data_IF_586510565178
#
_entry.id   IF_586510565178
#
_cell.length_a   1.000
_cell.length_b   1.000
_cell.length_c   1.000
_cell.angle_alpha   90.00
_cell.angle_beta   90.00
_cell.angle_gamma   90.00
#
_symmetry.space_group_name_H-M   'P 1'
#
loop_
_entity.id
_entity.type
_entity.pdbx_description
1 polymer ?
#
# COMPACT_ATOMS: atom_id res chain seq x y z
N UNK A 1 -28.78 7.20 4.69
CA UNK A 1 -29.01 7.32 5.93
C UNK A 1 -29.02 8.56 6.92
N UNK A 2 -29.67 8.37 7.99
CA UNK A 2 -29.13 8.91 8.99
C UNK A 2 -27.87 8.56 9.79
N UNK A 3 -27.40 9.72 11.04
CA UNK A 3 -25.93 9.58 11.27
C UNK A 3 -26.80 7.91 12.33
N UNK A 4 -27.59 8.13 13.00
CA UNK A 4 -28.35 7.03 13.96
C UNK A 4 -28.26 5.93 13.53
N UNK A 5 -28.12 5.53 12.32
CA UNK A 5 -28.40 4.34 11.73
C UNK A 5 -26.94 3.25 11.44
N UNK A 6 -25.94 4.54 11.42
CA UNK A 6 -24.39 4.43 11.49
C UNK A 6 -24.09 3.19 12.44
N UNK A 7 -23.83 1.83 12.33
CA UNK A 7 -23.02 1.00 12.78
C UNK A 7 -21.96 1.96 13.98
N UNK A 8 -21.92 1.52 15.35
CA UNK A 8 -20.52 2.18 16.00
C UNK A 8 -20.32 3.56 15.94
N UNK A 9 -20.92 4.35 14.87
CA UNK A 9 -21.19 6.06 15.14
C UNK A 9 -21.05 6.52 16.80
N UNK A 10 -21.93 6.00 17.60
CA UNK A 10 -22.39 6.52 18.50
C UNK A 10 -21.13 6.82 20.01
N UNK A 11 -20.20 5.90 19.80
CA UNK A 11 -19.39 4.81 20.43
C UNK A 11 -17.48 5.35 19.96
N UNK A 12 -17.35 6.03 18.79
CA UNK A 12 -16.32 5.75 18.15
C UNK A 12 -15.57 6.84 18.52
N UNK A 13 -14.04 7.17 18.79
CA UNK A 13 -13.18 8.04 18.79
C UNK A 13 -13.38 8.79 17.29
N UNK A 14 -13.96 9.97 17.58
CA UNK A 14 -14.20 10.91 16.88
C UNK A 14 -13.31 11.98 16.40
N UNK A 15 -12.39 11.99 17.64
CA UNK A 15 -11.18 13.30 18.14
C UNK A 15 -10.11 12.13 17.07
N UNK A 16 -10.01 11.19 17.11
CA UNK A 16 -8.64 10.95 16.49
C UNK A 16 -9.17 10.47 15.16
N UNK A 17 -10.61 10.51 14.50
CA UNK A 17 -10.84 10.21 13.32
C UNK A 17 -10.28 11.79 12.64
N UNK A 18 -10.87 12.82 13.40
CA UNK A 18 -10.78 14.18 13.10
C UNK A 18 -9.55 14.59 12.53
N UNK A 19 -8.53 14.25 14.07
CA UNK A 19 -7.28 14.13 14.11
C UNK A 19 -6.77 13.74 12.40
N UNK A 20 -6.98 12.49 11.97
CA UNK A 20 -6.61 11.48 10.70
C UNK A 20 -7.31 12.75 9.48
N UNK A 21 -8.20 12.69 9.83
CA UNK A 21 -8.98 13.79 8.43
C UNK A 21 -8.47 15.12 8.46
N UNK A 22 -7.81 15.76 9.03
CA UNK A 22 -7.26 16.96 9.38
C UNK A 22 -5.70 17.31 8.52
N UNK A 23 -5.07 16.03 8.93
CA UNK A 23 -3.81 15.35 8.95
C UNK A 23 -3.67 15.22 7.09
N UNK A 24 -4.78 14.58 6.31
CA UNK A 24 -4.96 14.64 4.85
C UNK A 24 -5.22 15.66 4.43
N UNK A 25 -5.98 17.09 4.53
CA UNK A 25 -6.62 18.26 4.20
C UNK A 25 -5.51 18.81 3.84
N UNK A 26 -4.20 19.09 4.25
CA UNK A 26 -3.48 20.20 3.13
C UNK A 26 -2.97 19.19 1.84
N UNK A 27 -3.10 18.29 1.48
CA UNK A 27 -3.19 17.67 -0.04
C UNK A 27 -4.38 17.73 -0.63
N UNK A 28 -5.25 18.01 -0.28
CA UNK A 28 -6.95 18.12 -0.56
C UNK A 28 -7.26 19.63 -1.02
N UNK A 29 -6.65 20.25 -0.74
CA UNK A 29 -7.11 21.97 -0.50
C UNK A 29 -5.42 22.32 -1.56
N UNK A 30 -4.75 21.94 -1.27
CA UNK A 30 -3.52 22.46 -1.76
C UNK A 30 -2.75 22.07 -3.05
N UNK A 31 -3.33 20.36 -3.22
CA UNK A 31 -2.86 19.88 -4.82
C UNK A 31 -1.31 19.56 -4.54
N UNK A 32 -0.91 19.01 -3.39
CA UNK A 32 0.24 18.50 -3.13
C UNK A 32 0.76 17.13 -3.79
N UNK A 33 1.90 16.71 -4.17
CA UNK A 33 2.79 15.69 -4.89
C UNK A 33 2.08 15.06 -4.13
N UNK A 34 1.09 13.75 -5.05
CA UNK A 34 0.63 12.42 -4.32
C UNK A 34 1.83 11.58 -5.15
N UNK A 35 2.00 10.57 -4.20
CA UNK A 35 2.65 9.03 -4.86
C UNK A 35 1.96 8.48 -6.03
N UNK A 36 0.68 8.67 -6.03
CA UNK A 36 -0.01 8.28 -7.16
C UNK A 36 -1.32 8.93 -7.36
N UNK A 37 -1.25 9.48 -8.52
CA UNK A 37 -2.24 9.97 -9.01
C UNK A 37 -4.17 9.13 -8.53
N UNK A 38 -5.11 10.10 -8.21
CA UNK A 38 -5.96 9.72 -8.16
C UNK A 38 -6.78 10.37 -8.37
N UNK A 39 -8.38 10.10 -8.07
CA UNK A 39 -9.73 10.98 -8.60
C UNK A 39 -9.67 12.38 -7.78
N UNK A 40 -9.61 13.33 -8.63
CA UNK A 40 -9.56 14.67 -8.05
C UNK A 40 -10.30 14.92 -6.96
N UNK A 41 -10.49 16.02 -5.69
CA UNK A 41 -11.40 15.89 -4.60
C UNK A 41 -12.50 16.71 -5.41
N UNK A 42 -14.01 16.34 -4.74
CA UNK A 42 -14.72 17.14 -5.09
C UNK A 42 -15.08 18.32 -4.12
N UNK A 43 -15.81 19.49 -4.64
CA UNK A 43 -15.36 21.49 -4.20
C UNK A 43 -16.30 21.20 -2.78
N UNK A 44 -16.83 20.06 -2.36
CA UNK A 44 -17.49 19.90 -0.98
C UNK A 44 -16.33 19.33 0.01
N UNK A 45 -15.57 18.38 -0.38
CA UNK A 45 -14.40 18.02 0.40
C UNK A 45 -13.37 18.65 0.65
N UNK A 46 -13.45 19.39 -0.44
CA UNK A 46 -12.13 20.62 -0.48
C UNK A 46 -12.60 22.06 0.49
N UNK A 47 -14.34 21.75 0.43
CA UNK A 47 -14.38 22.98 1.55
C UNK A 47 -14.51 22.39 2.57
N UNK A 48 -14.62 20.88 2.85
CA UNK A 48 -14.70 20.57 4.90
C UNK A 48 -13.49 20.34 5.10
N UNK A 49 -11.98 20.29 3.86
CA UNK A 49 -10.78 19.85 4.38
C UNK A 49 -10.70 21.31 4.71
N UNK A 50 -10.82 22.70 4.48
CA UNK A 50 -10.47 23.85 4.55
C UNK A 50 -11.06 24.51 5.98
N UNK A 51 -12.49 23.95 6.03
CA UNK A 51 -12.72 23.97 7.44
C UNK A 51 -11.78 23.78 8.71
N UNK A 52 -11.60 22.14 8.11
CA UNK A 52 -10.57 21.36 9.20
C UNK A 52 -10.00 22.14 9.61
N UNK A 53 -8.94 22.84 8.55
CA UNK A 53 -7.31 23.26 9.07
C UNK A 53 -7.60 24.66 9.78
N UNK A 54 -9.07 25.31 9.71
CA UNK A 54 -9.08 26.82 10.20
C UNK A 54 -9.11 26.24 11.71
N UNK A 55 -9.93 24.76 11.87
CA UNK A 55 -10.72 24.56 13.46
C UNK A 55 -9.70 24.06 14.74
N UNK A 56 -8.51 23.37 13.71
CA UNK A 56 -7.33 23.53 15.25
C UNK A 56 -8.21 21.69 15.56
N UNK A 57 -7.53 21.22 16.69
CA UNK A 57 -7.67 20.32 17.05
C UNK A 57 -9.03 20.16 17.80
N UNK A 58 -10.30 18.81 17.70
CA UNK A 58 -11.65 18.78 18.69
C UNK A 58 -11.79 18.09 19.27
N UNK A 59 -11.86 18.08 20.25
CA UNK A 59 -12.46 16.57 21.32
C UNK A 59 -13.46 16.20 20.54
N UNK A 60 -14.14 14.81 21.34
CA UNK A 60 -14.82 13.64 20.38
C UNK A 60 -16.30 14.53 20.05
N UNK A 61 -17.31 15.40 20.73
CA UNK A 61 -18.47 15.55 20.58
C UNK A 61 -18.50 16.51 19.71
N UNK A 62 -16.98 17.73 19.78
CA UNK A 62 -17.36 18.75 18.79
C UNK A 62 -16.85 17.98 17.60
N UNK A 63 -15.88 16.91 17.47
CA UNK A 63 -15.86 15.95 16.08
C UNK A 63 -16.76 15.34 15.76
N UNK A 64 -17.15 14.60 16.34
CA UNK A 64 -19.01 14.23 16.07
C UNK A 64 -19.68 15.42 15.17
N UNK A 65 -19.61 16.24 16.21
CA UNK A 65 -20.68 17.29 15.42
C UNK A 65 -20.02 17.74 14.02
N UNK A 66 -18.68 18.40 13.88
CA UNK A 66 -17.86 18.49 12.56
C UNK A 66 -18.54 17.51 11.24
N UNK A 67 -18.07 16.29 11.76
CA UNK A 67 -18.69 15.19 10.84
C UNK A 67 -20.37 14.78 10.17
N UNK A 68 -21.27 15.13 11.83
CA UNK A 68 -22.59 15.26 11.08
C UNK A 68 -23.17 16.42 10.14
N UNK A 69 -22.60 17.39 10.34
CA UNK A 69 -22.91 18.64 9.81
C UNK A 69 -21.95 18.61 8.33
N UNK A 70 -21.46 18.01 8.39
CA UNK A 70 -20.34 18.63 7.02
C UNK A 70 -20.11 16.97 5.88
N UNK A 71 -20.96 16.21 6.44
CA UNK A 71 -21.36 14.77 5.75
C UNK A 71 -22.52 14.21 5.56
N UNK A 72 -23.25 13.38 4.52
CA UNK A 72 -24.02 12.62 4.77
C UNK A 72 -23.56 11.07 5.02
N UNK A 73 -24.01 10.53 5.69
CA UNK A 73 -23.48 8.42 5.25
C UNK A 73 -24.25 8.16 4.37
N UNK A 74 -23.29 7.12 3.49
CA UNK A 74 -24.41 6.85 2.53
C UNK A 74 -23.30 5.07 2.24
N UNK A 75 -24.53 4.11 2.50
CA UNK A 75 -24.52 2.41 2.64
C UNK A 75 -23.36 2.04 1.30
N UNK A 76 -22.24 2.00 1.17
CA UNK A 76 -21.76 1.27 0.26
C UNK A 76 -22.21 -0.09 0.14
N UNK A 77 -22.90 -0.39 -1.07
CA UNK A 77 -23.02 -1.95 -1.10
C UNK A 77 -22.32 -2.27 -2.27
N UNK A 78 -21.40 -3.39 -2.33
CA UNK A 78 -20.58 -4.10 -3.58
C UNK A 78 -21.55 -4.84 -4.15
N UNK A 79 -21.51 -4.82 -5.45
CA UNK A 79 -22.33 -5.48 -6.37
C UNK A 79 -22.55 -7.02 -6.42
N UNK A 80 -21.57 -7.68 -5.56
CA UNK A 80 -22.07 -9.21 -5.20
C UNK A 80 -22.61 -9.10 -3.87
N UNK A 81 -23.00 -8.05 -3.22
CA UNK A 81 -23.76 -8.12 -1.45
C UNK A 81 -22.52 -7.97 -0.45
N UNK A 82 -21.35 -8.58 -0.98
CA UNK A 82 -20.65 -8.46 0.73
C UNK A 82 -19.28 -8.09 0.41
N UNK A 83 -19.22 -7.15 1.46
CA UNK A 83 -17.91 -6.09 1.18
C UNK A 83 -16.67 -7.45 1.78
N UNK A 84 -15.23 -6.95 1.54
CA UNK A 84 -14.53 -7.22 1.50
C UNK A 84 -13.22 -6.69 1.82
N UNK A 85 -12.93 -6.79 3.48
CA UNK A 85 -11.52 -6.22 4.10
C UNK A 85 -10.32 -6.78 4.49
N UNK A 86 -9.54 -6.01 3.94
CA UNK A 86 -7.96 -6.60 4.08
C UNK A 86 -7.22 -5.98 5.35
N UNK A 87 -6.55 -6.10 6.15
CA UNK A 87 -5.53 -5.75 6.80
C UNK A 87 -4.60 -5.38 6.19
N UNK A 88 -4.02 -3.83 6.37
CA UNK A 88 -2.09 -3.83 6.12
C UNK A 88 -1.48 -3.84 6.82
N UNK A 89 -0.40 -4.31 6.85
CA UNK A 89 0.69 -4.07 7.97
C UNK A 89 2.10 -3.59 7.08
N UNK A 90 3.04 -2.61 7.90
CA UNK A 90 4.32 -2.61 7.54
C UNK A 90 5.50 -3.52 7.99
N UNK A 91 5.92 -4.70 7.42
CA UNK A 91 6.68 -5.48 7.88
C UNK A 91 7.96 -4.83 8.61
N UNK A 92 8.47 -5.52 9.45
CA UNK A 92 9.70 -5.30 10.14
C UNK A 92 10.35 -6.39 9.35
N UNK A 93 12.01 -5.96 8.75
CA UNK A 93 12.92 -6.74 7.80
C UNK A 93 13.84 -6.76 8.25
N UNK A 94 15.17 -7.80 8.54
CA UNK A 94 16.44 -7.42 9.16
C UNK A 94 17.10 -6.97 7.25
N UNK A 95 18.11 -6.44 7.07
CA UNK A 95 18.60 -5.72 6.11
C UNK A 95 19.89 -5.23 6.53
N UNK A 96 20.42 -4.90 5.56
CA UNK A 96 22.09 -4.10 5.01
C UNK A 96 21.92 -3.00 4.35
N UNK A 97 22.56 -1.64 4.11
CA UNK A 97 22.85 -0.95 3.76
C UNK A 97 24.31 -1.46 2.53
N UNK A 98 25.01 -2.39 3.17
CA UNK A 98 26.18 -2.71 1.61
C UNK A 98 26.07 -4.36 1.88
N UNK A 99 26.15 -5.19 0.59
CA UNK A 99 26.29 -6.54 0.57
C UNK A 99 26.87 -6.94 1.42
N UNK A 100 26.43 -8.32 1.65
CA UNK A 100 27.19 -9.26 2.54
C UNK A 100 26.69 -10.70 1.97
N UNK A 101 27.56 -11.77 2.73
CA UNK A 101 26.51 -12.95 2.63
C UNK A 101 25.83 -13.45 3.09
N UNK A 102 25.24 -12.86 4.59
CA UNK A 102 23.90 -12.60 5.32
C UNK A 102 23.41 -11.66 4.85
N UNK A 103 23.60 -10.94 3.77
CA UNK A 103 22.21 -10.28 2.79
C UNK A 103 22.41 -10.09 1.31
N UNK A 104 22.72 -11.02 0.90
CA UNK A 104 22.70 -11.08 -0.55
C UNK A 104 21.21 -10.86 -1.63
N UNK A 105 20.55 -10.02 -1.49
CA UNK A 105 19.18 -10.01 -2.02
C UNK A 105 19.20 -8.66 -2.13
N UNK A 106 19.22 -8.17 -3.44
CA UNK A 106 19.50 -6.68 -3.49
C UNK A 106 17.82 -5.92 -3.49
N UNK A 107 17.94 -5.02 -3.41
CA UNK A 107 16.56 -3.82 -3.28
C UNK A 107 16.70 -3.29 -4.29
N UNK A 108 16.04 -2.43 -5.12
CA UNK A 108 16.17 -1.78 -6.10
C UNK A 108 15.60 -0.56 -5.92
N UNK A 109 16.11 0.48 -6.72
CA UNK A 109 15.84 1.84 -6.79
C UNK A 109 15.30 2.06 -7.92
N UNK A 110 14.37 3.33 -7.56
CA UNK A 110 13.09 3.03 -9.18
C UNK A 110 14.37 3.29 -9.99
N UNK A 111 14.66 3.03 -11.44
CA UNK A 111 15.32 3.26 -12.93
C UNK A 111 14.82 4.72 -13.00
N UNK A 112 15.90 5.31 -13.34
CA UNK A 112 15.37 6.47 -14.10
C UNK A 112 14.70 6.67 -15.65
N UNK A 113 14.80 5.59 -16.38
CA UNK A 113 13.73 5.27 -17.92
C UNK A 113 12.44 4.84 -17.26
N UNK A 114 12.36 4.31 -15.90
CA UNK A 114 10.54 3.85 -15.66
C UNK A 114 9.84 5.41 -15.90
N UNK A 115 9.07 5.27 -17.16
CA UNK A 115 7.53 5.89 -16.67
C UNK A 115 6.55 5.49 -16.33
N UNK A 116 5.68 6.34 -15.13
CA UNK A 116 4.42 5.56 -14.81
C UNK A 116 3.55 6.11 -16.23
N UNK A 117 2.97 5.84 -15.98
CA UNK A 117 1.55 5.77 -17.43
C UNK A 117 -0.06 6.89 -16.46
N UNK A 118 -0.49 7.65 -16.99
CA UNK A 118 -1.92 7.94 -16.15
C UNK A 118 -2.75 6.55 -17.03
N UNK A 119 -3.59 6.77 -15.60
CA UNK A 119 -4.58 6.06 -15.61
C UNK A 119 -5.73 6.06 -17.10
N UNK A 120 -6.71 5.08 -18.17
CA UNK A 120 -7.02 5.41 -19.00
C UNK A 120 -5.96 6.01 -20.40
N UNK A 121 -4.60 6.52 -20.22
CA UNK A 121 -3.56 6.94 -21.09
C UNK A 121 -3.45 5.86 -22.26
N UNK A 122 -4.06 5.55 -23.54
CA UNK A 122 -3.44 5.26 -24.47
C UNK A 122 -2.22 5.17 -24.91
N UNK A 123 -1.16 4.11 -25.47
CA UNK A 123 -0.05 4.41 -25.32
C UNK A 123 -0.14 3.17 -26.84
N UNK A 124 0.31 3.65 -28.50
CA UNK A 124 0.35 2.94 -29.23
C UNK A 124 1.30 2.10 -29.13
N UNK A 125 1.23 0.43 -29.11
CA UNK A 125 2.36 -0.65 -28.82
C UNK A 125 2.63 -0.65 -27.58
N UNK A 126 1.66 -0.04 -26.73
CA UNK A 126 1.46 -1.09 -25.14
C UNK A 126 -0.08 -1.66 -24.69
N UNK A 127 0.33 -2.43 -24.15
CA UNK A 127 -1.15 -3.22 -23.43
C UNK A 127 -1.53 -2.28 -22.60
N UNK A 128 -2.94 -2.19 -22.46
CA UNK A 128 -3.53 -0.87 -21.77
C UNK A 128 -3.62 -1.42 -20.32
N UNK A 129 -3.38 -2.58 -20.36
CA UNK A 129 -3.33 -2.78 -19.06
C UNK A 129 -1.72 -2.51 -17.78
N UNK A 130 -1.03 -2.16 -18.84
CA UNK A 130 0.35 -1.84 -18.07
C UNK A 130 -0.12 -0.60 -17.65
N UNK A 131 0.66 -0.30 -16.24
CA UNK A 131 1.07 1.08 -15.66
C UNK A 131 2.06 2.16 -15.55
N UNK A 132 3.05 1.13 -16.00
CA UNK A 132 4.31 1.87 -16.59
C UNK A 132 4.97 1.40 -17.71
N UNK A 133 6.09 1.96 -18.11
CA UNK A 133 6.90 1.52 -19.47
C UNK A 133 8.23 1.85 -18.94
N UNK A 134 8.78 1.25 -20.10
CA UNK A 134 10.16 1.91 -20.57
C UNK A 134 10.51 3.02 -21.40
N UNK A 135 11.53 4.35 -20.99
CA UNK A 135 11.09 5.15 -22.24
C UNK A 135 12.93 4.83 -22.12
N UNK A 136 12.99 4.75 -23.70
CA UNK A 136 14.28 4.83 -24.54
C UNK A 136 13.99 6.50 -25.57
N UNK A 137 15.06 6.31 -26.97
CA UNK A 137 14.80 7.20 -27.64
C UNK A 137 14.27 6.83 -28.78
N UNK A 138 13.39 5.46 -28.92
CA UNK A 138 12.66 5.06 -29.73
C UNK A 138 11.25 4.87 -29.44
N UNK A 139 10.86 5.33 -28.32
CA UNK A 139 9.73 5.71 -27.43
C UNK A 139 9.54 5.10 -26.38
N UNK A 140 8.17 4.51 -25.87
CA UNK A 140 7.90 3.29 -24.92
C UNK A 140 7.66 2.32 -24.86
N UNK A 141 8.32 1.08 -24.19
CA UNK A 141 8.32 -0.16 -24.42
C UNK A 141 7.60 -0.61 -22.89
N UNK A 142 7.29 -2.22 -23.16
CA UNK A 142 6.75 -2.36 -21.18
C UNK A 142 8.17 -2.63 -21.11
N UNK A 143 8.19 -2.21 -19.72
CA UNK A 143 9.38 -2.69 -18.61
C UNK A 143 9.05 -4.36 -18.27
N UNK A 144 10.37 -4.39 -18.30
CA UNK A 144 10.71 -6.23 -17.87
C UNK A 144 9.81 -6.39 -16.24
N UNK A 145 9.18 -7.81 -16.57
CA UNK A 145 8.65 -8.18 -15.48
C UNK A 145 9.21 -8.69 -14.61
N UNK A 146 8.92 -8.96 -13.28
CA UNK A 146 9.33 -9.58 -11.96
C UNK A 146 10.73 -10.88 -12.61
N UNK A 147 10.15 -11.67 -13.61
CA UNK A 147 10.94 -13.23 -13.92
C UNK A 147 12.27 -12.42 -14.67
N UNK A 148 11.94 -11.90 -15.35
CA UNK A 148 13.40 -10.42 -16.40
C UNK A 148 14.15 -10.03 -15.29
N UNK A 149 13.50 -9.53 -14.11
CA UNK A 149 14.30 -8.42 -13.12
C UNK A 149 14.86 -9.52 -12.36
N UNK A 150 14.66 -10.49 -11.13
CA UNK A 150 15.02 -11.24 -11.23
C UNK A 150 15.71 -12.16 -11.67
N UNK A 151 15.94 -12.04 -12.96
CA UNK A 151 17.16 -13.45 -14.33
C UNK A 151 18.00 -12.23 -14.54
N UNK A 152 17.72 -10.56 -13.57
CA UNK A 152 19.11 -9.89 -13.95
C UNK A 152 18.80 -8.98 -14.88
N UNK A 153 18.04 -8.69 -15.80
CA UNK A 153 17.40 -7.65 -16.63
C UNK A 153 17.97 -6.10 -16.07
N UNK A 154 17.66 -5.68 -14.97
CA UNK A 154 18.47 -4.62 -14.57
C UNK A 154 19.77 -4.48 -13.88
N UNK A 155 20.61 -5.63 -13.99
CA UNK A 155 22.05 -5.76 -13.43
C UNK A 155 23.12 -4.83 -13.96
N UNK A 156 23.58 -4.27 -13.10
CA UNK A 156 24.68 -3.75 -13.67
C UNK A 156 24.56 -2.28 -13.60
N UNK A 157 23.53 -1.74 -13.55
CA UNK A 157 22.93 -0.36 -13.57
C UNK A 157 23.30 0.36 -11.90
N UNK A 158 23.51 0.31 -11.43
CA UNK A 158 24.05 0.87 -9.88
C UNK A 158 22.41 0.98 -9.14
N UNK A 159 21.61 0.35 -9.13
CA UNK A 159 19.80 0.57 -8.46
C UNK A 159 20.12 0.10 -7.36
N UNK A 160 21.28 -0.73 -6.63
CA UNK A 160 21.10 -1.67 -5.45
C UNK A 160 21.44 -0.18 -4.61
N UNK A 161 20.31 -0.36 -3.20
CA UNK A 161 20.08 0.76 -2.30
C UNK A 161 20.15 -0.07 -0.87
N UNK A 162 19.91 -1.59 -0.74
CA UNK A 162 19.68 -2.53 0.60
C UNK A 162 20.24 -3.78 -0.18
N UNK A 163 20.12 -4.16 1.09
CA UNK A 163 20.49 -5.65 0.74
C UNK A 163 19.46 -6.46 1.84
N UNK A 164 18.81 -7.41 1.10
CA UNK A 164 17.45 -8.58 2.17
C UNK A 164 18.59 -10.00 2.35
N UNK A 165 18.06 -10.68 3.58
CA UNK A 165 18.52 -12.30 3.87
C UNK A 165 17.65 -12.91 2.70
N UNK A 166 16.72 -13.05 2.21
CA UNK A 166 15.79 -13.38 1.49
C UNK A 166 15.10 -13.29 0.15
N UNK A 167 14.52 -13.62 -0.78
CA UNK A 167 13.98 -12.98 -1.70
C UNK A 167 12.60 -13.06 -1.41
N UNK A 168 12.45 -13.88 -0.94
CA UNK A 168 10.54 -13.84 0.35
C UNK A 168 10.26 -12.59 1.13
N UNK A 169 11.00 -12.21 1.83
CA UNK A 169 11.34 -11.07 2.65
C UNK A 169 10.99 -9.29 1.66
N UNK A 170 11.98 -9.77 0.67
CA UNK A 170 12.30 -8.87 -0.84
C UNK A 170 9.93 -8.84 -1.56
N UNK A 171 10.21 -10.30 -1.65
CA UNK A 171 8.77 -10.29 -2.17
C UNK A 171 7.79 -9.05 -1.55
N UNK A 172 7.72 -10.04 -0.06
CA UNK A 172 6.39 -9.83 0.71
C UNK A 172 6.73 -7.53 1.08
N UNK A 173 8.15 -7.35 1.39
CA UNK A 173 8.14 -5.99 1.16
C UNK A 173 7.53 -4.94 -0.18
N UNK A 174 7.49 -5.87 -0.85
CA UNK A 174 7.01 -5.40 -2.38
C UNK A 174 5.80 -5.62 -2.70
N UNK A 175 5.10 -6.46 -1.34
CA UNK A 175 3.75 -6.46 -1.63
C UNK A 175 2.97 -5.81 -0.98
N UNK A 176 3.29 -5.30 0.24
CA UNK A 176 3.07 -4.13 1.05
C UNK A 176 3.21 -2.75 1.07
N UNK A 177 4.37 -2.68 -0.31
CA UNK A 177 4.91 -1.44 -0.97
C UNK A 177 5.77 -0.74 0.21
N UNK A 178 6.41 -1.17 1.51
CA UNK A 178 6.99 -0.60 2.37
C UNK A 178 7.42 -1.57 3.39
N UNK A 179 8.41 -1.00 4.31
CA UNK A 179 8.96 -1.92 5.28
C UNK A 179 10.08 -1.69 6.13
N UNK A 180 10.00 -1.82 7.57
CA UNK A 180 10.93 -0.81 8.14
C UNK A 180 12.22 -1.85 8.01
N UNK A 181 13.27 -1.60 7.87
CA UNK A 181 14.87 -2.57 7.74
C UNK A 181 15.63 -2.10 9.19
N UNK A 182 15.72 -3.18 10.11
CA UNK A 182 16.29 -3.34 11.26
C UNK A 182 17.83 -3.61 10.54
N UNK A 183 18.48 -2.73 10.92
CA UNK A 183 20.22 -2.49 10.32
C UNK A 183 21.31 -3.56 11.31
N UNK A 184 22.15 -4.18 10.73
CA UNK A 184 23.11 -4.81 11.62
C UNK A 184 23.73 -3.84 12.96
N UNK A 185 23.75 -2.29 12.83
CA UNK A 185 24.05 -1.91 13.83
C UNK A 185 22.60 -1.45 15.08
N UNK A 186 21.26 -2.09 14.67
CA UNK A 186 20.34 -1.95 15.24
C UNK A 186 19.44 -0.76 15.09
N UNK A 187 19.97 -0.08 14.36
CA UNK A 187 19.41 1.14 13.80
C UNK A 187 18.47 0.87 13.04
N UNK A 188 16.95 1.75 12.48
CA UNK A 188 15.75 1.33 11.18
C UNK A 188 16.18 2.24 10.44
N UNK A 189 16.06 1.75 9.55
CA UNK A 189 15.69 2.20 7.93
C UNK A 189 14.13 2.12 7.53
N UNK A 190 13.61 2.90 6.41
CA UNK A 190 12.42 2.04 6.10
C UNK A 190 12.37 2.47 4.44
N UNK A 191 12.19 1.40 3.79
CA UNK A 191 11.76 1.41 2.10
C UNK A 191 10.43 1.64 2.15
N UNK A 192 10.79 2.96 1.31
CA UNK A 192 9.25 3.37 0.81
C UNK A 192 9.02 3.13 -0.53
N UNK A 193 7.78 3.33 -1.07
CA UNK A 193 7.59 3.05 -2.14
C UNK A 193 7.88 3.61 -3.47
N UNK A 194 8.49 3.67 -4.61
CA UNK A 194 9.45 4.47 -5.29
C UNK A 194 8.71 4.57 -6.55
N UNK A 195 8.21 3.26 -7.24
CA UNK A 195 7.64 3.13 -8.21
C UNK A 195 7.02 1.38 -8.76
N UNK A 196 6.81 1.04 -9.54
CA UNK A 196 6.07 -0.15 -9.96
C UNK A 196 7.14 -0.20 -11.78
N UNK A 197 7.12 -1.47 -12.12
CA UNK A 197 7.21 -2.17 -13.31
C UNK A 197 5.95 -2.00 -14.38
N UNK A 198 4.58 -1.70 -13.77
CA UNK A 198 3.48 -1.30 -14.44
C UNK A 198 2.70 -2.90 -14.92
N UNK A 199 3.35 -4.02 -14.62
CA UNK A 199 3.03 -5.40 -14.88
C UNK A 199 2.02 -5.89 -13.98
N UNK A 200 1.11 -6.23 -14.59
CA UNK A 200 -0.15 -6.68 -13.56
C UNK A 200 0.19 -7.96 -12.28
N UNK A 201 -0.58 -7.20 -11.38
CA UNK A 201 -0.26 -8.36 -10.12
C UNK A 201 -1.00 -9.71 -9.94
N UNK A 202 -0.02 -10.93 -9.91
CA UNK A 202 -1.04 -12.25 -9.77
C UNK A 202 -0.35 -12.73 -7.78
N UNK A 203 -2.18 -12.85 -7.49
CA UNK A 203 -1.98 -13.71 -6.61
C UNK A 203 -0.96 -14.97 -6.10
N UNK A 204 0.05 -15.17 -5.39
CA UNK A 204 1.26 -15.90 -5.61
C UNK A 204 0.18 -17.32 -4.50
N UNK A 205 -0.25 -16.78 -3.17
CA UNK A 205 -1.22 -18.00 -2.55
C UNK A 205 -2.32 -18.16 -3.43
N UNK A 206 -3.18 -17.65 -4.18
CA UNK A 206 -3.97 -18.46 -5.17
C UNK A 206 -3.31 -19.87 -6.14
N UNK A 207 -2.06 -18.95 -6.84
CA UNK A 207 -1.50 -20.14 -7.19
C UNK A 207 -1.43 -20.92 -6.65
N UNK A 208 -0.40 -20.90 -5.08
CA UNK A 208 -0.45 -22.35 -4.32
C UNK A 208 -1.44 -23.00 -4.06
N UNK A 209 -2.37 -22.45 -3.71
CA UNK A 209 -3.86 -22.99 -3.82
C UNK A 209 -4.13 -23.75 -4.35
N UNK A 210 -4.10 -23.31 -5.61
CA UNK A 210 -4.57 -23.70 -7.27
C UNK A 210 -3.79 -25.10 -7.74
N UNK A 211 -2.39 -24.94 -7.16
CA UNK A 211 -1.49 -26.13 -7.56
C UNK A 211 -1.34 -27.44 -6.39
N UNK A 212 -2.30 -27.00 -5.43
CA UNK A 212 -2.36 -28.21 -4.69
C UNK A 212 -1.38 -27.79 -3.06
N UNK A 213 -0.78 -27.56 -3.19
CA UNK A 213 0.07 -26.95 -2.18
C UNK A 213 0.27 -26.39 -0.88
N UNK A 214 -1.32 -26.15 -0.59
CA UNK A 214 -2.11 -25.80 0.33
C UNK A 214 -3.52 -25.80 0.40
N UNK A 215 -3.87 -25.55 1.21
CA UNK A 215 -6.29 -25.53 1.29
C UNK A 215 -6.12 -23.58 1.27
N UNK A 216 -6.94 -23.55 0.96
CA UNK A 216 -7.62 -21.84 1.06
C UNK A 216 -8.06 -21.79 2.72
N UNK A 217 -8.61 -22.74 3.14
CA UNK A 217 -8.68 -22.40 4.60
C UNK A 217 -7.56 -22.51 5.63
N UNK A 218 -6.47 -23.19 5.32
CA UNK A 218 -5.39 -23.32 5.69
C UNK A 218 -3.92 -22.12 5.47
N UNK A 219 -4.69 -21.43 4.44
CA UNK A 219 -4.14 -19.70 4.08
C UNK A 219 -4.02 -18.93 5.18
N UNK A 220 -2.46 -18.70 5.63
CA UNK A 220 -2.26 -17.78 6.72
C UNK A 220 -1.07 -16.79 5.70
N UNK A 221 -0.89 -15.93 6.19
CA UNK A 221 0.58 -14.84 5.24
C UNK A 221 2.21 -15.50 5.90
N UNK A 222 1.85 -16.19 7.64
CA UNK A 222 2.93 -16.91 7.79
C UNK A 222 3.47 -18.12 7.41
N UNK A 223 1.98 -19.08 6.90
CA UNK A 223 2.47 -20.53 6.57
C UNK A 223 2.40 -20.09 4.90
N UNK A 224 2.25 -19.26 4.07
CA UNK A 224 2.71 -18.92 2.89
C UNK A 224 4.16 -18.94 2.91
N UNK A 225 4.45 -17.49 4.18
CA UNK A 225 6.02 -17.44 4.02
C UNK A 225 6.88 -18.36 4.25
N UNK A 226 6.41 -19.42 5.49
CA UNK A 226 7.21 -20.94 5.85
C UNK A 226 7.19 -21.79 4.89
N UNK A 227 6.21 -22.01 3.43
CA UNK A 227 5.76 -22.82 2.31
C UNK A 227 7.07 -22.50 1.79
N UNK A 228 7.42 -21.23 1.49
CA UNK A 228 7.89 -20.46 0.22
C UNK A 228 9.52 -20.82 0.67
N UNK A 229 9.95 -20.53 2.16
CA UNK A 229 11.02 -20.54 2.47
C UNK A 229 11.52 -21.91 2.76
N UNK A 230 10.69 -23.03 3.36
CA UNK A 230 10.93 -24.57 3.01
C UNK A 230 11.16 -25.04 1.38
N UNK A 231 10.60 -24.58 0.25
CA UNK A 231 10.43 -24.93 -0.66
C UNK A 231 11.23 -23.73 -2.18
N UNK A 232 12.55 -23.61 -2.00
CA UNK A 232 13.36 -21.96 -2.69
C UNK A 232 12.98 -22.67 -3.95
N UNK A 233 13.16 -23.46 -4.49
CA UNK A 233 13.32 -23.80 -6.14
C UNK A 233 11.70 -23.34 -6.31
N UNK A 234 10.54 -24.29 -5.78
CA UNK A 234 9.07 -23.44 -6.03
C UNK A 234 8.42 -22.23 -6.06
N UNK A 235 9.46 -21.68 -4.85
CA UNK A 235 9.21 -20.33 -4.15
C UNK A 235 9.75 -19.38 -5.30
N UNK A 236 11.01 -19.71 -6.12
CA UNK A 236 11.34 -18.77 -7.22
C UNK A 236 10.28 -18.66 -8.16
N UNK A 237 9.40 -20.14 -8.96
CA UNK A 237 9.25 -20.64 -10.03
C UNK A 237 7.04 -19.75 -9.66
N UNK A 238 7.17 -19.66 -8.36
CA UNK A 238 5.86 -19.38 -7.86
C UNK A 238 5.82 -17.57 -7.65
N UNK A 239 6.71 -17.17 -7.28
CA UNK A 239 6.79 -15.64 -7.14
C UNK A 239 7.22 -14.85 -8.54
N UNK A 240 8.17 -15.38 -9.19
CA UNK A 240 8.12 -15.04 -11.02
C UNK A 240 6.78 -15.16 -11.79
N UNK A 241 5.49 -15.77 -11.17
CA UNK A 241 4.71 -15.49 -11.71
C UNK A 241 3.91 -13.96 -11.37
N UNK A 242 4.02 -13.51 -10.43
CA UNK A 242 3.69 -12.46 -9.98
C UNK A 242 4.61 -11.34 -11.37
N UNK A 243 3.54 -11.02 -12.12
CA UNK A 243 4.75 -10.05 -13.21
C UNK A 243 4.88 -8.84 -12.49
N UNK A 244 4.16 -8.07 -11.49
CA UNK A 244 4.68 -6.94 -10.61
C UNK A 244 5.64 -7.02 -10.24
N UNK A 245 6.72 -5.69 -10.14
CA UNK A 245 7.76 -5.61 -9.50
C UNK A 245 7.63 -4.18 -8.81
N UNK A 246 7.80 -4.05 -7.29
CA UNK A 246 8.36 -2.14 -6.82
C UNK A 246 9.60 -2.22 -6.73
N UNK A 247 9.53 -1.00 -6.80
CA UNK A 247 10.83 -0.40 -6.86
C UNK A 247 10.88 0.62 -5.70
N UNK A 248 12.11 0.47 -4.57
CA UNK A 248 12.05 1.61 -3.11
C UNK A 248 12.90 2.39 -3.24
N UNK A 249 12.72 3.47 -2.52
CA UNK A 249 13.60 4.81 -1.48
C UNK A 249 13.95 4.35 -0.20
N UNK A 250 14.97 4.35 0.13
CA UNK A 250 15.60 4.24 1.29
C UNK A 250 15.68 5.45 2.34
N UNK A 251 14.96 5.78 3.32
CA UNK A 251 14.17 7.09 4.19
C UNK A 251 14.94 6.37 5.48
N UNK A 252 15.77 7.49 6.28
CA UNK A 252 16.02 7.86 7.24
C UNK A 252 16.04 8.31 8.36
N UNK A 253 14.78 9.73 7.48
CA UNK A 253 14.42 10.98 8.57
C UNK A 253 13.06 10.56 8.79
N UNK A 254 12.53 9.83 8.31
CA UNK A 254 11.21 8.98 9.03
C UNK A 254 11.17 8.68 10.45
N UNK A 255 10.10 9.47 11.08
CA UNK A 255 9.63 9.10 12.79
C UNK A 255 9.21 7.25 12.62
N UNK A 256 10.18 6.94 13.34
CA UNK A 256 9.84 5.43 13.39
C UNK A 256 8.49 5.30 14.60
N UNK A 257 7.79 6.10 15.06
CA UNK A 257 6.37 5.75 15.63
C UNK A 257 5.54 6.02 14.46
N UNK A 258 5.76 6.55 13.43
CA UNK A 258 4.78 7.09 12.42
C UNK A 258 4.50 5.93 11.74
N UNK A 259 3.73 5.74 11.21
CA UNK A 259 3.08 4.95 10.29
C UNK A 259 3.64 4.72 8.78
N UNK A 260 3.85 3.94 7.50
CA UNK A 260 4.50 4.31 5.96
C UNK A 260 4.15 5.20 5.58
N UNK A 261 4.74 6.00 4.49
CA UNK A 261 3.86 7.38 3.83
C UNK A 261 2.65 6.00 2.59
N UNK A 262 1.19 7.30 3.02
CA UNK A 262 0.15 6.24 2.01
C UNK A 262 0.49 6.95 0.37
N UNK A 263 -0.28 6.20 -0.33
CA UNK A 263 -0.38 7.20 -1.84
C UNK A 263 -1.01 8.64 -1.59
N UNK A 264 -1.05 9.34 -0.63
CA UNK A 264 -1.64 10.15 -0.79
C UNK A 264 -0.75 11.30 -0.31
N UNK A 265 0.41 10.76 -0.04
CA UNK A 265 1.85 11.51 0.47
C UNK A 265 1.92 11.59 2.09
N UNK A 266 0.66 10.99 2.84
CA UNK A 266 0.27 11.04 4.27
C UNK A 266 0.97 9.92 5.09
N UNK A 267 1.99 10.04 6.51
CA UNK A 267 1.67 9.00 7.12
C UNK A 267 -0.01 7.99 7.49
N UNK A 268 0.01 7.04 7.27
CA UNK A 268 -1.00 6.24 7.69
C UNK A 268 -1.01 6.27 9.38
N UNK A 269 -2.12 6.30 9.51
CA UNK A 269 -2.48 5.53 11.20
C UNK A 269 -3.66 4.55 11.56
N UNK A 270 -2.45 3.80 12.37
CA UNK A 270 -3.34 2.09 12.52
C UNK A 270 -4.36 2.51 13.19
N UNK A 271 -5.71 1.89 12.59
CA UNK A 271 -7.43 1.97 13.08
C UNK A 271 -8.01 3.01 12.29
N UNK A 272 -7.17 3.88 11.55
CA UNK A 272 -7.77 5.15 11.41
C UNK A 272 -7.66 5.48 9.73
N UNK A 273 -6.94 5.13 9.46
CA UNK A 273 -6.10 4.81 7.57
C UNK A 273 -6.35 3.82 7.03
N UNK A 274 -7.27 3.90 6.04
CA UNK A 274 -7.73 2.83 5.10
C UNK A 274 -7.17 2.82 3.46
N UNK A 275 -6.83 2.11 2.50
CA UNK A 275 -6.19 2.13 1.12
C UNK A 275 -7.54 1.84 0.57
N UNK A 276 -7.58 2.85 -0.42
CA UNK A 276 -9.47 2.61 -1.20
C UNK A 276 -8.70 2.46 -2.76
N UNK A 277 -9.86 2.51 -3.49
CA UNK A 277 -9.25 2.49 -4.75
C UNK A 277 -9.60 3.96 -5.65
N UNK A 278 -8.33 4.59 -5.96
CA UNK A 278 -7.95 5.86 -6.25
C UNK A 278 -8.56 5.71 -7.66
N UNK A 279 -9.24 5.08 -8.60
CA UNK A 279 -10.24 5.53 -8.94
C UNK A 279 -11.67 5.58 -8.73
N UNK A 280 -12.22 5.08 -8.25
CA UNK A 280 -13.82 5.57 -7.62
C UNK A 280 -13.67 6.53 -6.31
N UNK A 281 -12.60 6.48 -5.52
CA UNK A 281 -12.42 7.33 -4.28
C UNK A 281 -11.44 8.31 -4.12
N UNK A 282 -11.83 9.91 -3.92
CA UNK A 282 -10.64 10.34 -4.16
C UNK A 282 -10.00 10.17 -2.56
N UNK A 283 -9.01 11.02 -2.60
CA UNK A 283 -7.67 10.49 -1.29
C UNK A 283 -8.50 11.81 -0.28
N UNK A 284 -8.82 11.29 1.21
CA UNK A 284 -9.47 12.06 1.78
C UNK A 284 -10.93 11.96 2.51
N UNK A 285 -11.17 11.22 1.24
CA UNK A 285 -12.75 10.81 1.77
C UNK A 285 -13.23 9.92 3.17
N UNK A 286 -13.57 10.36 3.91
CA UNK A 286 -14.05 9.67 5.16
C UNK A 286 -14.80 8.26 4.84
N UNK A 287 -14.82 7.21 5.29
CA UNK A 287 -15.53 5.93 5.62
C UNK A 287 -15.64 5.90 6.77
N UNK A 288 -16.43 4.99 7.40
CA UNK A 288 -17.37 4.49 8.46
C UNK A 288 -16.99 3.10 8.13
N UNK A 289 -16.28 1.92 8.64
CA UNK A 289 -16.29 0.37 8.58
C UNK A 289 -16.93 -0.48 9.69
N UNK A 290 -18.33 -0.83 9.45
CA UNK A 290 -18.22 -2.28 10.48
C UNK A 290 -18.42 -3.21 10.04
N UNK A 291 -17.44 -4.50 10.73
CA UNK A 291 -17.22 -4.85 10.02
C UNK A 291 -17.00 -6.20 11.54
N UNK A 292 -17.31 -7.74 11.23
CA UNK A 292 -16.74 -8.49 12.23
C UNK A 292 -15.02 -8.94 12.01
N UNK A 293 -14.36 -8.59 12.63
CA UNK A 293 -12.82 -9.20 11.98
C UNK A 293 -12.81 -10.28 13.29
N UNK A 294 -11.64 -10.83 12.68
CA UNK A 294 -10.62 -11.70 13.84
C UNK A 294 -9.65 -11.17 14.58
N UNK A 295 -9.95 -11.68 16.15
CA UNK A 295 -9.27 -11.08 16.78
C UNK A 295 -8.19 -12.19 17.25
N UNK A 296 -6.91 -10.97 17.54
CA UNK A 296 -5.71 -11.92 17.49
C UNK A 296 -5.69 -13.01 18.69
N UNK A 297 -6.32 -12.57 19.80
CA UNK A 297 -6.30 -13.50 21.05
C UNK A 297 -7.57 -14.72 20.93
N UNK A 298 -7.91 -14.63 19.61
CA UNK A 298 -9.32 -15.85 19.39
C UNK A 298 -10.60 -15.32 18.90
N UNK A 299 -11.12 -16.23 18.27
CA UNK A 299 -12.68 -15.82 17.93
C UNK A 299 -12.80 -14.70 16.82
N UNK A 300 -13.72 -13.58 17.08
CA UNK A 300 -14.41 -12.77 16.28
C UNK A 300 -14.56 -11.46 17.05
N UNK A 301 -14.39 -10.24 16.86
CA UNK A 301 -14.92 -9.05 17.64
C UNK A 301 -15.09 -7.77 16.37
N UNK A 302 -16.51 -7.21 17.20
CA UNK A 302 -17.16 -6.25 16.19
C UNK A 302 -15.73 -4.91 15.69
N UNK A 303 -15.76 -4.05 14.69
CA UNK A 303 -14.47 -2.93 14.41
C UNK A 303 -15.67 -2.36 13.77
#
# INVERSE_FOLDING_TARGET
MAWTDVPGWASDDHAAAFAVFQLTCPGVVGGDTVLRPGLPPGRALVAACRAALMTGALAGDAAKAFFETRFRPFAVTPPNGQGFLTGYFEPEIEGSLVPSDGFPVPVLARPPDLETLAPGEMHPGLDPALAAARRSSEGLAPYPDRAAIMGGALAGQGLEIAWLRDEVDLFYAQVQGSARLRLPDGTLARLVYAGRNGQPYTSIGRVVVAEGHMTMDAMSLERLQAWLRANPAEARRVMRLNRSYIFFAVRHDLDPAKGPVGAASVPLVPLRSIAVDRTLWPYGTPFVIAADLPDPAGGIRPF
#
